data_IF_758437129991
#
_entry.id   IF_758437129991
#
_cell.length_a   1.000
_cell.length_b   1.000
_cell.length_c   1.000
_cell.angle_alpha   90.00
_cell.angle_beta   90.00
_cell.angle_gamma   90.00
#
_symmetry.space_group_name_H-M   'P 1'
#
loop_
_entity.id
_entity.type
_entity.pdbx_description
1 polymer ?
#
# COMPACT_ATOMS: atom_id res chain seq x y z
N UNK A 1 -2.30 -19.40 -12.71
CA UNK A 1 -3.19 -18.30 -12.71
C UNK A 1 -3.32 -18.06 -11.22
N UNK A 2 -2.73 -17.08 -10.69
CA UNK A 2 -3.13 -16.42 -9.19
C UNK A 2 -4.20 -15.32 -9.50
N UNK A 3 -5.03 -15.72 -8.80
CA UNK A 3 -6.26 -15.14 -8.26
C UNK A 3 -6.35 -13.94 -8.08
N UNK A 4 -6.35 -12.74 -9.40
CA UNK A 4 -6.46 -11.04 -8.85
C UNK A 4 -7.71 -10.92 -7.92
N UNK A 5 -7.00 -11.82 -6.36
CA UNK A 5 -8.12 -11.20 -5.34
C UNK A 5 -8.15 -10.15 -4.54
N UNK A 6 -9.04 -9.10 -5.33
CA UNK A 6 -9.35 -7.91 -5.03
C UNK A 6 -9.84 -8.16 -3.55
N UNK A 7 -9.22 -7.43 -1.88
CA UNK A 7 -10.06 -7.02 -1.46
C UNK A 7 -10.16 -5.88 -1.01
N UNK A 8 -11.73 -5.96 -1.02
CA UNK A 8 -12.74 -4.62 -1.17
C UNK A 8 -12.51 -3.90 0.19
N UNK A 9 -13.15 -4.74 0.98
CA UNK A 9 -13.37 -4.26 2.47
C UNK A 9 -12.59 -3.62 2.85
N UNK A 10 -12.35 -2.10 3.56
CA UNK A 10 -11.15 -1.75 4.00
C UNK A 10 -10.84 -2.48 5.54
N UNK A 11 -12.04 -2.78 6.22
CA UNK A 11 -11.76 -3.57 7.63
C UNK A 11 -10.60 -4.34 7.25
N UNK A 12 -10.62 -5.76 6.95
CA UNK A 12 -9.51 -6.79 5.75
C UNK A 12 -8.70 -6.27 5.64
N UNK A 13 -8.51 -5.13 4.94
CA UNK A 13 -7.16 -4.34 4.68
C UNK A 13 -6.76 -4.09 5.92
N UNK A 14 -6.95 -3.68 6.51
CA UNK A 14 -6.23 -2.55 7.92
C UNK A 14 -6.01 -4.00 8.89
N UNK A 15 -6.82 -5.03 8.82
CA UNK A 15 -6.29 -6.50 9.59
C UNK A 15 -5.40 -6.74 8.56
N UNK A 16 -5.61 -7.25 7.87
CA UNK A 16 -3.71 -7.38 6.93
C UNK A 16 -2.96 -7.05 7.05
N UNK A 17 -2.88 -5.93 7.10
CA UNK A 17 -1.72 -5.06 7.22
C UNK A 17 -1.07 -5.40 8.64
N UNK A 18 -1.95 -5.23 9.93
CA UNK A 18 -2.04 -5.69 11.35
C UNK A 18 -0.82 -6.53 11.42
N UNK A 19 -1.63 -7.94 11.00
CA UNK A 19 -0.98 -9.14 10.60
C UNK A 19 0.15 -9.20 10.06
N UNK A 20 0.73 -8.29 9.37
CA UNK A 20 1.59 -8.88 8.03
C UNK A 20 2.91 -7.79 8.58
N UNK A 21 2.63 -7.03 9.64
CA UNK A 21 3.24 -6.58 10.86
C UNK A 21 3.67 -6.91 12.03
N UNK A 22 2.52 -8.18 12.41
CA UNK A 22 3.19 -8.68 13.65
C UNK A 22 2.51 -7.73 14.42
N UNK A 23 1.63 -6.79 14.20
CA UNK A 23 0.53 -5.89 15.39
C UNK A 23 -0.63 -5.96 15.36
N UNK A 24 -1.51 -6.04 16.62
CA UNK A 24 -3.03 -5.86 16.70
C UNK A 24 -3.09 -4.74 16.25
N UNK A 25 -4.24 -4.37 15.45
CA UNK A 25 -5.51 -3.57 14.84
C UNK A 25 -5.08 -2.47 15.65
N UNK A 26 -5.56 -2.05 17.17
CA UNK A 26 -5.21 -1.58 18.42
C UNK A 26 -3.74 -1.04 18.38
N UNK A 27 -2.91 -2.09 18.00
CA UNK A 27 -1.41 -1.52 18.56
C UNK A 27 -0.95 -0.39 16.59
N UNK A 28 -1.52 -0.70 15.65
CA UNK A 28 -1.32 -0.11 14.44
C UNK A 28 -1.24 1.96 13.86
N UNK A 29 -2.57 2.26 14.93
CA UNK A 29 -2.44 3.88 14.89
C UNK A 29 -1.42 4.63 15.21
N UNK A 30 -1.01 3.89 16.26
CA UNK A 30 0.50 4.48 16.64
C UNK A 30 1.72 4.55 15.68
N UNK A 31 1.75 3.24 14.81
CA UNK A 31 3.08 2.99 13.85
C UNK A 31 2.48 3.74 12.55
N UNK A 32 1.29 4.38 12.35
CA UNK A 32 0.81 5.22 11.09
C UNK A 32 0.66 6.37 11.58
N UNK A 33 1.28 7.11 12.75
CA UNK A 33 1.54 8.59 13.03
C UNK A 33 -0.13 9.35 13.71
N UNK A 34 -0.81 8.23 13.83
CA UNK A 34 -2.08 8.91 14.38
C UNK A 34 -2.33 9.19 15.62
N UNK A 35 -2.91 10.64 15.93
CA UNK A 35 -2.66 10.92 17.94
C UNK A 35 -3.77 9.90 18.34
N UNK A 36 -4.48 9.02 18.03
CA UNK A 36 -5.76 8.40 18.57
C UNK A 36 -5.95 7.37 17.68
N UNK A 37 -7.03 6.45 18.16
CA UNK A 37 -7.51 4.92 17.79
C UNK A 37 -8.72 5.42 16.91
N UNK A 38 -8.98 6.82 16.56
CA UNK A 38 -10.72 7.16 15.53
C UNK A 38 -10.68 6.86 14.63
N UNK A 39 -9.36 6.95 13.48
CA UNK A 39 -9.47 6.77 12.11
C UNK A 39 -9.67 5.26 11.95
N UNK A 40 -8.52 4.18 12.76
CA UNK A 40 -8.65 2.99 12.56
C UNK A 40 -9.95 2.52 13.06
N UNK A 41 -10.55 3.36 14.41
CA UNK A 41 -12.07 2.22 14.62
C UNK A 41 -13.01 2.77 13.71
N UNK A 42 -12.95 4.14 13.07
CA UNK A 42 -14.03 4.00 12.03
C UNK A 42 -13.94 3.14 11.04
N UNK A 43 -12.71 2.80 10.82
CA UNK A 43 -12.91 1.89 9.82
C UNK A 43 -13.52 0.76 10.26
N UNK A 44 -12.64 0.49 10.87
CA UNK A 44 -13.28 -1.33 11.58
C UNK A 44 -14.33 -1.13 11.88
N UNK A 45 -14.93 -0.25 12.74
CA UNK A 45 -16.69 -0.22 12.69
C UNK A 45 -17.72 -0.21 11.89
N UNK A 46 -17.14 0.21 10.27
CA UNK A 46 -17.76 0.16 9.21
C UNK A 46 -18.09 1.46 8.57
N UNK A 47 -17.84 2.75 9.47
CA UNK A 47 -18.37 4.10 9.29
C UNK A 47 -17.78 4.50 8.11
N UNK A 48 -16.27 3.83 8.12
CA UNK A 48 -15.31 4.62 6.47
C UNK A 48 -15.89 3.29 5.41
N UNK A 49 -15.93 3.85 4.32
CA UNK A 49 -16.68 3.21 2.82
C UNK A 49 -15.59 2.43 2.28
N UNK A 50 -14.20 3.50 2.09
CA UNK A 50 -12.63 3.22 1.66
C UNK A 50 -11.82 4.17 1.88
N UNK A 51 -10.18 3.54 2.12
CA UNK A 51 -9.33 4.28 2.81
C UNK A 51 -8.72 5.17 1.98
N UNK A 52 -8.39 6.06 2.31
CA UNK A 52 -8.92 7.62 1.43
C UNK A 52 -7.26 7.60 1.34
N UNK A 53 -6.90 8.13 0.28
CA UNK A 53 -4.95 8.92 -0.95
C UNK A 53 -4.61 9.30 0.55
N UNK A 54 -5.39 9.96 1.64
CA UNK A 54 -4.57 10.60 2.78
C UNK A 54 -4.17 9.87 3.94
N UNK A 55 -5.38 8.90 4.08
CA UNK A 55 -4.86 7.69 5.05
C UNK A 55 -3.45 7.06 4.28
N UNK A 56 -3.56 6.27 3.49
CA UNK A 56 -2.52 5.90 2.36
C UNK A 56 -1.26 6.25 2.76
N UNK A 57 -0.94 7.83 2.27
CA UNK A 57 0.11 8.58 2.02
C UNK A 57 0.92 8.53 3.56
N UNK A 58 0.14 8.56 4.48
CA UNK A 58 0.17 9.03 6.04
C UNK A 58 0.69 7.72 6.05
N UNK A 59 0.14 6.62 6.01
CA UNK A 59 0.10 5.36 5.96
C UNK A 59 2.36 4.80 6.03
N UNK A 60 2.10 5.34 4.54
CA UNK A 60 3.39 4.62 4.08
C UNK A 60 4.75 6.14 4.21
N UNK A 61 4.49 6.96 4.91
CA UNK A 61 5.43 8.10 4.91
C UNK A 61 5.68 7.63 6.38
N UNK A 62 5.30 7.05 7.21
CA UNK A 62 5.65 6.08 8.74
C UNK A 62 6.08 4.70 8.67
N UNK A 63 5.21 4.27 7.64
CA UNK A 63 5.99 2.23 7.22
C UNK A 63 6.14 2.60 5.60
N UNK A 64 7.06 2.71 5.46
CA UNK A 64 7.28 2.54 3.73
C UNK A 64 6.89 1.65 3.21
N UNK A 65 6.92 0.35 3.91
CA UNK A 65 6.90 -1.40 3.32
C UNK A 65 5.82 -1.15 2.86
N UNK A 66 4.63 -0.19 3.88
CA UNK A 66 2.94 -0.77 3.15
C UNK A 66 2.64 -0.43 1.80
N UNK A 67 2.03 -0.91 1.42
CA UNK A 67 1.71 -1.17 0.01
C UNK A 67 0.81 -0.26 -0.15
N UNK A 68 1.02 0.55 -1.33
CA UNK A 68 -0.25 2.05 -1.39
C UNK A 68 -1.24 1.25 -2.25
N UNK A 69 -1.04 0.70 -3.26
CA UNK A 69 -1.97 -0.16 -3.90
C UNK A 69 -2.82 -1.13 -3.25
N UNK A 70 -2.58 -1.76 -2.03
CA UNK A 70 -3.08 -3.01 -1.31
C UNK A 70 -3.87 -1.93 -0.37
N UNK A 71 -3.68 -0.83 -0.21
CA UNK A 71 -4.65 0.44 0.90
C UNK A 71 -5.80 0.65 0.10
N UNK A 72 -5.23 1.28 -0.95
CA UNK A 72 -6.29 1.92 -2.04
C UNK A 72 -7.09 1.19 -2.46
N UNK A 73 -6.49 0.16 -3.75
CA UNK A 73 -7.55 -0.67 -4.30
C UNK A 73 -7.59 -2.17 -3.55
N UNK A 74 -6.34 -2.20 -2.58
CA UNK A 74 -7.22 -3.61 -1.92
C UNK A 74 -5.74 -5.14 -2.90
N UNK A 75 -5.37 -4.22 -3.64
CA UNK A 75 -4.06 -5.18 -4.69
C UNK A 75 -2.79 -5.97 -3.75
N UNK A 76 -2.57 -6.73 -3.73
CA UNK A 76 -1.47 -7.45 -3.10
C UNK A 76 -1.15 -7.19 -4.03
N UNK A 77 0.73 -7.16 -3.16
CA UNK A 77 0.94 -7.94 -2.36
C UNK A 77 0.55 -6.57 -0.56
N UNK A 78 0.41 -6.92 0.07
CA UNK A 78 0.37 -6.05 1.62
C UNK A 78 1.22 -5.16 2.16
N UNK A 79 2.76 -6.17 2.23
CA UNK A 79 3.84 -5.48 2.13
C UNK A 79 4.61 -5.17 0.70
N UNK A 80 5.34 -4.08 0.65
CA UNK A 80 6.68 -3.80 -0.49
C UNK A 80 7.94 -4.23 0.44
N UNK A 81 9.03 -4.57 -0.63
CA UNK A 81 10.48 -5.04 -0.04
C UNK A 81 11.26 -3.89 -1.13
N UNK A 82 12.26 -3.75 -0.67
CA UNK A 82 13.26 -3.18 -1.84
C UNK A 82 13.42 -2.25 -2.73
N UNK A 83 13.29 -2.15 -4.19
CA UNK A 83 13.20 -0.76 -4.75
C UNK A 83 11.43 -0.35 -4.88
N UNK A 84 10.90 -1.08 -4.29
CA UNK A 84 9.12 -0.48 -4.44
C UNK A 84 8.95 0.37 -3.59
N UNK A 85 10.08 -0.02 -2.22
CA UNK A 85 9.29 0.69 -1.07
C UNK A 85 9.87 2.44 -1.19
N UNK A 86 11.28 2.27 -1.97
CA UNK A 86 12.35 3.42 -2.63
C UNK A 86 11.14 4.25 -3.07
N UNK A 87 10.62 4.01 -4.53
CA UNK A 87 9.32 4.32 -5.32
C UNK A 87 8.34 5.27 -4.28
N UNK A 88 8.12 4.27 -3.05
CA UNK A 88 6.99 4.97 -2.76
C UNK A 88 7.56 6.03 -1.63
N UNK A 89 8.41 5.78 -1.06
CA UNK A 89 9.05 6.82 -0.37
C UNK A 89 9.01 8.20 -0.97
N UNK A 90 10.04 8.17 -1.71
CA UNK A 90 10.19 9.46 -3.37
C UNK A 90 8.57 9.79 -3.63
N UNK A 91 8.00 8.93 -3.45
CA UNK A 91 6.29 9.31 -3.79
C UNK A 91 5.41 10.59 -2.71
N UNK A 92 6.31 10.51 -1.64
CA UNK A 92 5.35 10.85 -0.60
C UNK A 92 6.30 12.32 -0.11
N UNK A 93 7.42 12.26 -0.24
CA UNK A 93 8.53 13.80 -0.48
C UNK A 93 7.26 14.91 -1.07
N UNK A 94 8.12 15.77 0.33
CA UNK A 94 7.06 16.66 -0.21
C UNK A 94 7.54 17.74 -1.11
N UNK A 95 8.39 17.44 -2.22
CA UNK A 95 8.50 18.17 -3.61
C UNK A 95 8.28 18.05 -4.96
N UNK A 96 7.27 17.31 -5.04
CA UNK A 96 6.45 17.46 -6.27
C UNK A 96 5.11 17.13 -6.79
N UNK A 97 4.75 17.97 -6.87
CA UNK A 97 2.73 17.93 -7.13
C UNK A 97 2.75 16.65 -8.66
N UNK A 98 3.09 15.76 -7.69
CA UNK A 98 2.69 14.73 -9.11
C UNK A 98 1.41 13.99 -8.86
N UNK A 99 1.05 13.98 -9.58
CA UNK A 99 -1.08 13.78 -10.23
C UNK A 99 -1.30 12.20 -10.03
N UNK A 100 -2.11 11.73 -9.61
CA UNK A 100 -2.53 10.74 -9.28
C UNK A 100 -2.73 9.61 -10.47
N UNK A 101 -2.89 10.09 -11.71
CA UNK A 101 -2.45 9.59 -13.06
C UNK A 101 -1.18 9.36 -13.76
N UNK A 102 -0.30 10.65 -13.53
CA UNK A 102 1.10 10.23 -13.26
C UNK A 102 1.80 9.03 -12.48
N UNK A 103 1.21 8.89 -11.21
CA UNK A 103 1.85 7.83 -10.44
C UNK A 103 1.19 6.48 -10.51
N UNK A 104 -0.09 6.54 -11.28
CA UNK A 104 -0.57 5.29 -11.47
C UNK A 104 0.59 4.58 -12.88
N UNK A 105 0.54 5.93 -13.84
CA UNK A 105 1.45 5.63 -15.38
C UNK A 105 3.12 4.78 -14.90
N UNK A 106 3.52 5.63 -13.58
CA UNK A 106 4.92 5.48 -13.41
C UNK A 106 5.14 3.76 -12.86
N UNK A 107 3.74 3.22 -11.64
CA UNK A 107 3.65 2.31 -11.04
C UNK A 107 3.57 1.05 -12.37
N UNK A 108 2.53 1.43 -13.35
CA UNK A 108 2.43 0.27 -14.36
C UNK A 108 4.18 0.18 -15.42
N UNK A 109 4.44 1.20 -15.13
CA UNK A 109 6.01 0.75 -16.44
C UNK A 109 6.65 0.30 -15.72
N UNK A 110 6.89 0.51 -14.43
CA UNK A 110 7.53 -0.60 -13.07
C UNK A 110 7.27 -1.77 -13.42
N UNK A 111 6.25 -2.09 -13.17
CA UNK A 111 5.65 -3.74 -13.30
C UNK A 111 5.62 -4.19 -14.60
N UNK A 112 5.47 -3.55 -15.84
CA UNK A 112 5.63 -3.64 -17.12
C UNK A 112 7.47 -4.34 -16.83
N UNK A 113 8.35 -3.27 -16.62
CA UNK A 113 9.23 -3.48 -16.44
C UNK A 113 10.02 -4.74 -15.80
N UNK A 114 9.21 -5.01 -14.99
CA UNK A 114 9.80 -6.07 -13.75
C UNK A 114 9.72 -7.72 -14.45
N UNK A 115 8.12 -7.68 -15.21
CA UNK A 115 7.46 -8.80 -15.73
C UNK A 115 8.76 -8.65 -17.19
N UNK A 116 9.14 -7.90 -17.52
CA UNK A 116 9.99 -7.94 -19.14
C UNK A 116 11.32 -8.54 -18.36
N UNK A 117 11.90 -8.48 -17.31
CA UNK A 117 13.22 -8.67 -16.96
C UNK A 117 13.15 -10.17 -16.28
N UNK A 118 11.74 -10.32 -15.20
CA UNK A 118 11.32 -11.87 -15.39
C UNK A 118 11.53 -13.12 -16.30
N UNK A 119 10.74 -12.58 -17.29
CA UNK A 119 10.75 -13.20 -18.91
C UNK A 119 12.19 -13.32 -19.60
N UNK A 120 13.13 -12.24 -19.46
CA UNK A 120 14.37 -12.52 -19.98
C UNK A 120 15.56 -13.39 -19.26
N UNK A 121 15.13 -13.28 -17.60
CA UNK A 121 15.72 -14.35 -16.87
C UNK A 121 15.10 -15.92 -17.29
N UNK A 122 13.97 -16.02 -17.28
CA UNK A 122 13.66 -17.31 -17.45
C UNK A 122 13.96 -17.93 -18.78
N UNK A 123 14.24 -17.30 -19.99
CA UNK A 123 14.92 -17.24 -20.99
C UNK A 123 15.93 -18.05 -20.76
N UNK A 124 17.02 -17.41 -19.55
CA UNK A 124 17.90 -17.80 -19.95
C UNK A 124 18.50 -19.07 -18.78
N UNK A 125 18.09 -19.43 -18.39
CA UNK A 125 17.41 -20.74 -18.17
C UNK A 125 17.03 -21.79 -19.32
#
# INVERSE_FOLDING_TARGET
>A
MENNKTIEDPKQRIQMIADALGVTVNGLWPLLGYKSNTVISSIMYGKTKSITAAFAKNAIAQLPQINYLFLIDGKLPVLTHGEIQQVQQNMVAPNETISLQQIAAKLDVISKTQIKILKKLEALK
#
